data_IF_299479831245
#
_entry.id   IF_299479831245
#
_cell.length_a   1.000
_cell.length_b   1.000
_cell.length_c   1.000
_cell.angle_alpha   90.00
_cell.angle_beta   90.00
_cell.angle_gamma   90.00
#
_symmetry.space_group_name_H-M   'P 1'
#
loop_
_entity.id
_entity.type
_entity.pdbx_description
1 polymer ?
#
# COMPACT_ATOMS: atom_id res chain seq x y z
N UNK A 1 0.97 8.72 3.59
CA UNK A 1 0.40 7.91 4.16
C UNK A 1 0.93 7.21 4.93
N UNK A 2 0.00 6.54 6.30
CA UNK A 2 0.19 5.98 7.43
C UNK A 2 -0.37 4.71 7.11
N UNK A 3 0.00 2.88 7.58
CA UNK A 3 -0.46 2.22 7.59
C UNK A 3 0.23 1.33 8.35
N UNK A 4 -0.65 -0.25 9.05
CA UNK A 4 0.02 -0.70 9.56
C UNK A 4 -0.13 -2.19 9.32
N UNK A 5 0.54 -3.55 9.58
CA UNK A 5 0.71 -4.83 8.88
C UNK A 5 0.33 -5.52 10.78
N UNK A 6 -0.23 -6.36 10.72
CA UNK A 6 -0.16 -7.34 11.96
C UNK A 6 -0.27 -8.95 11.33
N UNK A 7 0.42 -9.73 11.62
CA UNK A 7 0.39 -11.16 11.97
C UNK A 7 1.52 -11.28 10.56
N UNK A 8 2.59 -10.80 10.22
CA UNK A 8 2.90 -11.16 8.84
C UNK A 8 4.59 -12.09 8.99
N UNK A 9 3.92 -13.61 9.69
CA UNK A 9 5.39 -14.50 9.73
C UNK A 9 5.55 -14.27 11.65
N UNK A 10 6.97 -14.06 11.70
CA UNK A 10 6.96 -13.34 13.01
C UNK A 10 6.76 -12.01 13.26
N UNK A 11 6.54 -11.03 12.41
CA UNK A 11 6.11 -9.65 13.21
C UNK A 11 4.76 -9.67 13.67
N UNK A 12 3.91 -9.43 14.50
CA UNK A 12 3.24 -9.33 15.32
C UNK A 12 2.53 -8.18 14.91
N UNK A 13 3.00 -7.16 14.96
CA UNK A 13 2.43 -5.90 14.64
C UNK A 13 3.57 -4.98 14.04
N UNK A 14 3.95 -4.06 13.07
CA UNK A 14 4.39 -3.13 12.60
C UNK A 14 3.26 -1.85 11.98
N UNK A 15 3.87 -0.44 12.52
CA UNK A 15 3.22 0.97 12.24
C UNK A 15 3.73 1.21 11.06
N UNK A 16 3.95 2.17 9.68
CA UNK A 16 4.67 2.79 8.75
C UNK A 16 4.13 4.22 8.42
N UNK A 17 5.02 5.06 8.14
CA UNK A 17 4.61 6.12 7.83
C UNK A 17 5.29 6.44 6.40
N UNK A 18 5.08 6.47 5.45
CA UNK A 18 5.74 6.64 4.32
C UNK A 18 6.13 8.29 4.01
N UNK A 19 5.51 9.09 4.76
CA UNK A 19 6.13 10.56 4.60
C UNK A 19 7.27 10.77 5.61
N UNK A 20 8.17 9.91 6.15
CA UNK A 20 9.50 9.73 6.95
C UNK A 20 10.40 9.36 5.16
N UNK A 21 11.38 10.07 5.28
CA UNK A 21 12.38 10.29 4.28
C UNK A 21 13.48 9.08 4.43
N UNK A 22 13.77 8.31 5.46
CA UNK A 22 14.26 7.10 5.86
C UNK A 22 13.52 6.54 6.65
N UNK A 23 13.68 5.09 6.15
CA UNK A 23 13.31 3.95 7.35
C UNK A 23 13.92 3.07 7.26
N UNK A 24 14.36 2.62 8.29
CA UNK A 24 15.67 1.57 8.62
C UNK A 24 15.53 0.17 9.04
N UNK A 25 15.44 -0.66 8.61
CA UNK A 25 14.83 -2.17 9.18
C UNK A 25 16.06 -2.26 10.46
N UNK A 26 16.53 -2.79 11.41
CA UNK A 26 17.45 -3.07 12.27
C UNK A 26 17.53 -4.68 12.85
N UNK A 27 18.44 -5.01 13.44
CA UNK A 27 17.70 -6.42 14.40
C UNK A 27 18.61 -7.89 13.71
N UNK A 28 18.58 -8.22 14.47
CA UNK A 28 19.39 -10.10 14.42
C UNK A 28 18.23 -10.44 13.13
N UNK A 29 19.16 -11.68 12.75
CA UNK A 29 18.59 -12.36 11.77
C UNK A 29 17.43 -13.38 12.42
N UNK A 30 16.09 -13.69 10.86
CA UNK A 30 14.88 -14.06 11.70
C UNK A 30 13.87 -12.90 12.75
N UNK A 31 14.48 -12.12 12.78
CA UNK A 31 13.24 -11.19 13.22
C UNK A 31 11.89 -10.53 11.69
N UNK A 32 11.98 -10.63 11.13
CA UNK A 32 10.91 -10.33 10.41
C UNK A 32 11.52 -9.29 9.06
N UNK A 33 12.45 -9.06 9.22
CA UNK A 33 13.13 -7.76 8.27
C UNK A 33 12.64 -7.82 7.05
N UNK A 34 13.37 -9.13 6.79
CA UNK A 34 12.74 -9.69 4.94
C UNK A 34 11.17 -9.48 5.13
N UNK A 35 10.48 -10.09 5.67
CA UNK A 35 9.32 -10.14 5.64
C UNK A 35 8.14 -9.00 5.17
N UNK A 36 8.78 -8.07 6.15
CA UNK A 36 8.54 -6.59 5.59
C UNK A 36 8.83 -6.08 4.99
N UNK A 37 10.11 -6.20 4.29
CA UNK A 37 10.93 -5.93 3.40
C UNK A 37 9.97 -6.00 2.17
N UNK A 38 9.72 -7.00 2.19
CA UNK A 38 8.80 -8.21 0.89
C UNK A 38 7.43 -7.77 0.92
N UNK A 39 6.90 -7.66 2.27
CA UNK A 39 5.31 -6.63 2.16
C UNK A 39 5.19 -5.40 1.84
N UNK A 40 5.99 -4.41 1.92
CA UNK A 40 6.43 -3.13 1.72
C UNK A 40 6.61 -2.98 -0.02
N UNK A 41 7.52 -4.20 -0.31
CA UNK A 41 7.43 -4.11 -1.71
C UNK A 41 6.61 -4.48 -2.76
N UNK A 42 5.46 -5.60 -2.11
CA UNK A 42 4.35 -5.68 -2.45
C UNK A 42 3.33 -4.77 -2.54
N UNK A 43 3.83 -3.44 -1.67
CA UNK A 43 2.43 -2.61 -1.58
C UNK A 43 2.65 -1.73 -2.52
N UNK A 44 4.20 -1.55 -2.77
CA UNK A 44 4.53 -0.05 -3.26
C UNK A 44 4.79 -0.59 -5.13
N UNK A 45 5.54 -1.71 -5.03
CA UNK A 45 5.89 -2.27 -6.85
C UNK A 45 4.49 -2.99 -7.10
N UNK A 46 3.79 -2.22 -8.11
CA UNK A 46 2.68 -2.93 -8.71
C UNK A 46 3.34 -3.86 -9.67
N UNK A 47 3.53 -4.93 -8.91
CA UNK A 47 3.41 -6.33 -9.34
C UNK A 47 2.54 -6.91 -10.39
N UNK A 48 0.93 -6.06 -10.23
CA UNK A 48 0.03 -6.10 -11.58
C UNK A 48 -0.69 -4.88 -11.52
N UNK A 49 -1.14 -4.20 -12.73
CA UNK A 49 -1.94 -3.08 -13.02
C UNK A 49 -2.64 -3.17 -11.44
N UNK A 50 -3.14 -1.92 -10.82
CA UNK A 50 -3.76 -1.33 -9.67
C UNK A 50 -5.32 -1.61 -10.77
N UNK A 51 -6.01 -2.36 -9.53
CA UNK A 51 -7.57 -2.43 -10.55
C UNK A 51 -8.67 -1.29 -10.56
N UNK A 52 -7.68 0.16 -10.62
CA UNK A 52 -8.30 1.32 -10.89
C UNK A 52 -8.19 2.46 -11.69
N UNK A 53 -9.15 2.46 -12.57
CA UNK A 53 -9.10 3.37 -13.42
C UNK A 53 -8.53 4.91 -13.16
N UNK A 54 -7.92 5.62 -13.54
CA UNK A 54 -7.46 6.55 -12.55
C UNK A 54 -8.39 7.65 -13.36
N UNK A 55 -8.55 7.27 -14.94
CA UNK A 55 -9.08 8.56 -15.55
C UNK A 55 -9.76 7.62 -16.80
N UNK A 56 -10.21 8.26 -17.81
CA UNK A 56 -11.20 7.39 -19.11
C UNK A 56 -9.68 7.48 -20.08
N UNK A 57 -9.41 6.57 -20.77
CA UNK A 57 -8.26 6.42 -21.40
C UNK A 57 -8.71 6.91 -22.97
N UNK A 58 -9.74 6.70 -23.22
CA UNK A 58 -10.29 7.72 -24.22
C UNK A 58 -10.07 9.10 -24.31
N UNK A 59 -10.48 9.48 -23.10
CA UNK A 59 -10.28 10.71 -23.58
C UNK A 59 -8.47 11.15 -23.27
N UNK A 60 -7.75 10.62 -23.06
CA UNK A 60 -6.21 10.98 -22.80
C UNK A 60 -5.73 10.94 -24.66
N UNK A 61 -6.62 9.22 -25.14
CA UNK A 61 -5.98 9.23 -26.72
C UNK A 61 -6.50 10.01 -27.59
N UNK A 62 -8.24 11.15 -27.36
CA UNK A 62 -8.27 12.18 -28.47
C UNK A 62 -7.19 13.39 -28.05
N UNK A 63 -7.63 13.69 -26.38
CA UNK A 63 -7.22 15.43 -26.18
C UNK A 63 -5.59 15.35 -25.68
N UNK A 64 -4.46 13.94 -25.57
CA UNK A 64 -3.21 13.93 -25.61
C UNK A 64 -2.58 14.27 -24.33
N UNK A 65 -3.77 15.25 -23.59
CA UNK A 65 -3.14 15.66 -22.35
C UNK A 65 -4.89 15.80 -21.37
N UNK A 66 -4.64 15.27 -19.74
CA UNK A 66 -5.99 15.35 -18.97
C UNK A 66 -5.22 16.07 -17.91
N UNK A 67 -6.07 16.80 -17.25
CA UNK A 67 -6.20 17.89 -15.99
C UNK A 67 -6.99 16.73 -15.20
N UNK A 68 -6.11 15.99 -13.88
CA UNK A 68 -7.11 15.47 -12.98
C UNK A 68 -7.03 16.26 -11.62
N UNK A 69 -7.91 16.37 -11.69
CA UNK A 69 -8.05 16.58 -9.90
C UNK A 69 -8.36 16.32 -8.77
N UNK A 70 -7.38 16.36 -8.09
CA UNK A 70 -7.02 15.53 -6.85
C UNK A 70 -8.30 15.29 -5.73
N UNK A 71 -9.20 14.36 -6.18
CA UNK A 71 -10.25 14.22 -5.06
C UNK A 71 -9.56 13.64 -3.57
N UNK A 72 -9.76 14.37 -2.61
CA UNK A 72 -9.29 13.28 -1.42
C UNK A 72 -10.38 11.95 -1.12
N UNK A 73 -11.32 11.73 -1.23
CA UNK A 73 -12.25 11.28 -1.09
C UNK A 73 -11.68 9.36 -1.56
N UNK A 74 -11.87 10.45 -3.21
CA UNK A 74 -11.24 9.05 -3.84
C UNK A 74 -9.85 8.72 -3.82
N UNK A 75 -8.54 9.67 -3.64
CA UNK A 75 -7.47 8.80 -2.68
C UNK A 75 -7.44 8.48 -1.60
N UNK A 76 -8.15 8.50 -0.89
CA UNK A 76 -8.35 7.95 0.55
C UNK A 76 -9.21 6.23 0.21
N UNK A 77 -9.75 6.51 -0.56
CA UNK A 77 -10.58 4.76 -1.00
C UNK A 77 -9.08 4.07 -1.63
N UNK A 78 -8.91 4.85 -2.73
CA UNK A 78 -7.77 4.03 -4.02
C UNK A 78 -6.25 3.28 -2.05
N UNK A 79 -6.26 4.56 -1.05
CA UNK A 79 -4.96 3.91 -0.76
C UNK A 79 -5.51 2.69 0.37
N UNK A 80 -6.87 2.44 0.94
CA UNK A 80 -7.72 1.10 1.28
C UNK A 80 -7.69 0.16 0.49
N UNK A 81 -8.11 0.44 -0.52
CA UNK A 81 -7.78 -0.59 -1.96
C UNK A 81 -6.68 -1.32 -2.33
N UNK A 82 -5.62 -0.68 -2.04
CA UNK A 82 -3.99 -1.17 -2.38
C UNK A 82 -3.44 -1.67 -0.97
N UNK A 83 -3.87 -1.46 0.01
CA UNK A 83 -4.25 -2.07 1.61
C UNK A 83 -4.62 -4.18 1.14
N UNK A 84 -5.66 -3.64 0.80
CA UNK A 84 -6.80 -4.29 0.66
C UNK A 84 -6.26 -5.79 -0.60
N UNK A 85 -5.75 -5.41 -1.29
CA UNK A 85 -5.12 -6.02 -2.64
C UNK A 85 -3.99 -6.81 -2.07
N UNK A 86 -3.13 -6.10 -1.47
CA UNK A 86 -1.62 -6.85 -0.71
C UNK A 86 -2.47 -7.51 0.25
N UNK A 87 -3.29 -7.48 1.04
CA UNK A 87 -3.98 -8.58 1.37
C UNK A 87 -4.43 -9.87 1.48
N UNK A 88 -4.89 -9.25 0.30
CA UNK A 88 -6.07 -10.39 -0.37
C UNK A 88 -5.46 -11.58 -0.91
N UNK A 89 -4.44 -10.70 -2.18
CA UNK A 89 -3.57 -11.50 -3.25
C UNK A 89 -2.24 -11.28 -3.60
N UNK A 90 -1.35 -9.89 -2.87
CA UNK A 90 -0.06 -9.61 -3.57
C UNK A 90 0.89 -10.09 -2.58
N UNK A 91 0.23 -10.42 -1.31
CA UNK A 91 1.24 -11.04 -0.49
C UNK A 91 1.33 -12.27 -0.41
N UNK A 92 0.82 -13.00 -1.36
CA UNK A 92 0.77 -14.57 -1.88
C UNK A 92 1.61 -14.94 -2.57
N UNK A 93 1.52 -13.73 -3.55
CA UNK A 93 2.89 -13.68 -5.01
C UNK A 93 3.56 -13.61 -4.51
N UNK A 94 4.09 -12.12 -3.38
CA UNK A 94 5.84 -11.86 -2.85
C UNK A 94 6.13 -12.94 -2.33
N UNK A 95 5.28 -13.23 -1.65
CA UNK A 95 5.91 -15.11 -1.03
C UNK A 95 5.86 -16.29 -1.97
N UNK A 96 4.75 -16.26 -2.41
CA UNK A 96 5.12 -17.59 -3.12
C UNK A 96 4.40 -18.46 -2.36
N UNK A 97 3.70 -18.00 -1.50
CA UNK A 97 2.60 -19.20 -0.26
C UNK A 97 1.41 -18.70 -0.52
N UNK A 98 0.60 -19.95 0.22
CA UNK A 98 -0.58 -19.85 0.32
C UNK A 98 -1.14 -18.20 1.80
N UNK A 99 -1.98 -17.90 1.63
CA UNK A 99 -2.86 -16.76 2.93
C UNK A 99 -2.86 -17.73 3.91
N UNK A 100 -3.00 -18.78 3.99
CA UNK A 100 -3.42 -20.33 5.61
C UNK A 100 -1.83 -20.27 5.78
N UNK A 101 -0.75 -20.10 5.02
CA UNK A 101 0.77 -20.31 5.70
C UNK A 101 1.12 -18.91 6.11
N UNK A 102 0.53 -17.71 5.70
CA UNK A 102 0.90 -16.24 6.40
C UNK A 102 0.61 -15.85 7.60
N UNK A 103 -0.10 -16.90 8.29
CA UNK A 103 -1.24 -16.30 9.15
C UNK A 103 -2.01 -15.07 8.93
N UNK A 104 -2.87 -14.90 9.67
CA UNK A 104 -3.82 -14.20 9.39
C UNK A 104 -3.42 -12.57 9.02
N UNK A 105 -2.82 -12.44 7.90
CA UNK A 105 -2.14 -11.50 7.81
C UNK A 105 -3.35 -10.33 7.27
N UNK A 106 -2.89 -8.70 8.04
CA UNK A 106 -3.64 -7.95 7.86
C UNK A 106 -3.07 -6.64 7.26
N UNK A 107 -3.36 -5.63 7.02
CA UNK A 107 -3.34 -4.50 6.48
C UNK A 107 -4.44 -3.61 6.44
N UNK A 108 -3.80 -2.36 7.49
CA UNK A 108 -4.79 -1.75 7.72
C UNK A 108 -4.37 0.09 7.44
N UNK A 109 -5.54 0.50 7.18
CA UNK A 109 -4.71 2.53 6.94
C UNK A 109 -4.77 3.04 8.39
N UNK A 110 -4.00 3.54 8.68
CA UNK A 110 -4.17 4.08 10.30
C UNK A 110 -4.48 5.32 9.91
N UNK A 111 -3.68 6.16 8.40
CA UNK A 111 -4.24 7.28 8.01
C UNK A 111 -6.22 7.98 7.99
N UNK A 112 -6.16 9.07 8.17
CA UNK A 112 -7.32 9.48 8.14
C UNK A 112 -8.01 10.55 6.76
N UNK A 113 -9.33 10.18 6.62
CA UNK A 113 -9.47 10.61 5.43
C UNK A 113 -9.22 12.20 5.79
N UNK A 114 -9.26 13.21 6.82
CA UNK A 114 -9.15 14.79 6.99
C UNK A 114 -7.61 14.83 6.56
N UNK A 115 -6.43 13.75 7.09
CA UNK A 115 -5.20 14.14 7.03
C UNK A 115 -4.98 13.37 5.57
N UNK A 116 -5.95 12.87 4.69
CA UNK A 116 -5.57 12.88 3.33
C UNK A 116 -5.57 14.04 2.61
N UNK A 117 -6.88 15.08 3.08
CA UNK A 117 -7.05 16.16 2.64
C UNK A 117 -6.40 17.23 2.82
N UNK A 118 -5.30 16.99 4.19
CA UNK A 118 -4.17 17.82 4.62
C UNK A 118 -2.98 17.74 3.97
N UNK A 119 -2.68 16.56 2.90
CA UNK A 119 -1.38 16.16 2.35
C UNK A 119 -1.97 16.93 1.32
N UNK A 120 -2.72 16.60 0.17
CA UNK A 120 -2.83 17.08 -1.24
C UNK A 120 -3.11 18.84 -0.87
N UNK A 121 -3.52 19.59 0.02
CA UNK A 121 -3.84 21.34 0.37
C UNK A 121 -2.32 21.26 0.64
N UNK A 122 -1.51 21.01 1.66
CA UNK A 122 -0.10 21.24 1.88
C UNK A 122 0.97 20.71 0.46
N UNK A 123 0.58 20.05 -0.45
CA UNK A 123 1.82 19.84 -1.48
C UNK A 123 1.87 20.97 -2.20
#
# INVERSE_FOLDING_TARGET
MKFRFENLGVVERIDFDLSKKLSVFCGQDGTGKTYVSYALYGLLCGLYPIPVQLFPMEELKERKQLDIELDPDRLHSLRKIALKDLQDRKIQRVFGLSLHSLGQFKASLLFSRKETAKEIRGS
#
